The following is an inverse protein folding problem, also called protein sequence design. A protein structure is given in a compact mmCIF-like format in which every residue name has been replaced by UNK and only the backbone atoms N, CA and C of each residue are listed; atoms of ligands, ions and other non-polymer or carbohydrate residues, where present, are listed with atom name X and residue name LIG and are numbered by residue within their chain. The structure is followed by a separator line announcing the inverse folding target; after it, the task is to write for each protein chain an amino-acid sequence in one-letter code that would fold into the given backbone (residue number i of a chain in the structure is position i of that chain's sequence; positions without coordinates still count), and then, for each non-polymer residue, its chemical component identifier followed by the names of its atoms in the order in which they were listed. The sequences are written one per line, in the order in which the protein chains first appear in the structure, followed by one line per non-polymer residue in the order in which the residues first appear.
data_IF_632213085563
#
_entry.id   IF_632213085563
#
_cell.length_a   1.000
_cell.length_b   1.000
_cell.length_c   1.000
_cell.angle_alpha   90.00
_cell.angle_beta   90.00
_cell.angle_gamma   90.00
#
_symmetry.space_group_name_H-M   'P 1'
#
loop_
_entity.id
_entity.type
_entity.pdbx_description
1 polymer ?
#
# COMPACT_ATOMS: atom_id res chain seq x y z
N UNK A 1 8.15 -8.32 -5.29
CA UNK A 1 7.73 -7.12 -4.68
C UNK A 1 9.06 -6.28 -5.19
N UNK A 2 8.18 -4.92 -5.70
CA UNK A 2 9.02 -3.85 -6.11
C UNK A 2 9.94 -3.25 -4.91
N UNK A 3 11.45 -2.26 -5.13
CA UNK A 3 11.62 -1.24 -3.86
C UNK A 3 11.31 -0.66 -3.66
N UNK A 4 10.77 0.15 -2.69
CA UNK A 4 9.93 0.58 -1.83
C UNK A 4 10.27 2.25 -2.66
N UNK A 5 11.67 2.63 -3.43
CA UNK A 5 11.37 4.17 -3.92
C UNK A 5 10.26 4.23 -4.74
N UNK A 6 10.60 2.78 -5.75
CA UNK A 6 9.57 3.05 -7.10
C UNK A 6 8.50 2.75 -7.09
N UNK A 7 7.96 2.27 -5.77
CA UNK A 7 6.44 1.70 -5.05
C UNK A 7 6.21 3.13 -4.79
N UNK A 8 6.61 4.07 -4.10
CA UNK A 8 5.97 5.50 -3.65
C UNK A 8 6.14 6.50 -4.57
N UNK A 9 7.10 6.50 -5.56
CA UNK A 9 6.91 7.35 -6.94
C UNK A 9 5.40 7.17 -7.52
N UNK A 10 5.41 5.40 -7.80
CA UNK A 10 4.21 5.69 -8.31
C UNK A 10 2.93 5.76 -7.57
N UNK A 11 2.50 5.27 -6.65
CA UNK A 11 1.61 5.91 -5.56
C UNK A 11 1.85 7.27 -6.21
N UNK A 12 2.58 8.56 -6.00
CA UNK A 12 2.54 9.64 -5.68
C UNK A 12 2.22 10.04 -6.89
N UNK A 13 2.74 9.78 -7.69
CA UNK A 13 2.65 9.90 -9.20
C UNK A 13 1.09 9.84 -10.11
N UNK A 14 0.55 8.78 -9.20
CA UNK A 14 -1.05 8.32 -9.44
C UNK A 14 -2.35 9.17 -8.17
N UNK A 15 -1.60 9.72 -6.73
CA UNK A 15 -2.09 10.44 -5.83
C UNK A 15 -2.09 11.97 -7.00
N UNK A 16 -0.94 12.47 -7.18
CA UNK A 16 -0.60 14.08 -7.71
C UNK A 16 -2.17 14.43 -8.31
N UNK A 17 -2.80 13.93 -9.46
CA UNK A 17 -4.03 14.79 -10.14
C UNK A 17 -4.91 14.56 -9.42
N UNK A 18 -5.14 13.81 -7.70
CA UNK A 18 -6.08 13.58 -7.30
C UNK A 18 -7.11 14.90 -7.23
N UNK A 19 -7.96 15.90 -7.47
CA UNK A 19 -8.76 16.63 -6.24
C UNK A 19 -9.60 16.11 -5.04
N UNK A 20 -9.52 17.17 -4.01
CA UNK A 20 -9.94 16.59 -2.23
C UNK A 20 -11.81 16.95 -3.03
N UNK A 21 -12.01 17.65 -3.74
CA UNK A 21 -13.23 17.75 -4.28
C UNK A 21 -13.58 17.75 -6.08
N UNK A 22 -14.80 17.15 -5.98
CA UNK A 22 -14.82 16.41 -7.43
C UNK A 22 -16.36 16.86 -7.98
N UNK A 23 -16.89 17.09 -8.55
CA UNK A 23 -18.41 17.42 -8.53
C UNK A 23 -19.48 17.07 -7.65
N UNK A 24 -19.47 17.61 -6.38
CA UNK A 24 -20.40 17.42 -5.58
C UNK A 24 -19.76 16.35 -4.60
N UNK A 25 -18.93 15.80 -5.12
CA UNK A 25 -18.14 14.55 -3.91
C UNK A 25 -16.49 15.28 -3.00
N UNK A 26 -16.31 14.66 -2.14
CA UNK A 26 -15.26 14.60 -1.16
C UNK A 26 -14.10 13.15 -1.22
N UNK A 27 -13.15 13.58 -1.60
CA UNK A 27 -11.99 12.31 -1.05
C UNK A 27 -12.14 12.15 0.31
N UNK A 28 -11.89 10.98 0.73
CA UNK A 28 -12.13 10.64 2.27
C UNK A 28 -11.07 9.81 2.89
N UNK A 29 -10.03 9.41 1.44
CA UNK A 29 -8.90 8.58 1.83
C UNK A 29 -8.96 7.67 0.48
N UNK A 30 -7.67 7.02 0.36
CA UNK A 30 -7.16 5.94 -0.93
C UNK A 30 -6.14 4.80 -0.29
N UNK A 31 -5.74 4.18 -1.10
CA UNK A 31 -5.51 2.74 -0.66
C UNK A 31 -4.02 2.72 -2.33
N UNK A 32 -3.15 2.34 -1.82
CA UNK A 32 -1.93 2.07 -2.80
C UNK A 32 -1.42 0.30 -2.66
N UNK A 33 -1.58 -0.54 -3.28
CA UNK A 33 -0.96 -1.52 -3.45
C UNK A 33 -0.25 -1.73 -4.86
N UNK A 34 0.61 -2.92 -4.87
CA UNK A 34 1.89 -2.83 -5.61
C UNK A 34 0.54 -3.30 -6.92
N UNK A 35 -0.23 -3.47 -7.33
CA UNK A 35 -1.38 -3.72 -8.63
C UNK A 35 -2.35 -2.71 -8.46
N UNK A 36 -2.70 -1.90 -7.76
CA UNK A 36 -3.55 -0.68 -7.81
C UNK A 36 -3.74 0.23 -6.53
N UNK A 37 -3.99 1.85 -7.50
CA UNK A 37 -3.73 2.74 -6.48
C UNK A 37 -6.02 3.28 -6.75
N UNK A 38 -6.38 3.50 -5.34
CA UNK A 38 -7.45 3.47 -5.41
C UNK A 38 -8.00 4.85 -4.50
N UNK A 39 -8.78 5.43 -5.04
CA UNK A 39 -9.07 6.98 -4.26
C UNK A 39 -10.78 6.44 -3.45
N UNK A 40 -10.71 6.59 -2.72
CA UNK A 40 -12.65 6.76 -2.22
C UNK A 40 -13.03 8.37 -2.01
N UNK A 41 -13.97 8.32 -2.81
CA UNK A 41 -15.04 9.80 -2.45
C UNK A 41 -16.15 9.60 -1.70
N UNK A 42 -16.87 10.15 -0.87
CA UNK A 42 -18.05 10.41 -0.69
C UNK A 42 -18.67 11.68 -0.82
N UNK A 43 -19.98 11.29 -1.32
CA UNK A 43 -21.15 12.25 -2.16
C UNK A 43 -21.47 13.61 -1.13
N UNK A 44 -21.68 14.26 -1.28
CA UNK A 44 -22.10 16.08 -0.22
C UNK A 44 -23.03 16.49 -0.89
N UNK A 45 -23.82 16.69 0.27
CA UNK A 45 -24.86 17.26 -0.63
C UNK A 45 -25.29 17.81 -1.75
N UNK A 46 -25.62 17.74 -2.84
CA UNK A 46 -26.31 18.10 -4.24
C UNK A 46 -25.44 17.48 -5.63
N UNK A 47 -24.50 16.41 -5.01
CA UNK A 47 -23.20 15.94 -5.56
C UNK A 47 -24.89 14.47 -6.41
N UNK A 48 -23.97 14.91 -7.82
CA UNK A 48 -24.87 13.46 -8.36
C UNK A 48 -24.20 12.29 -8.65
N UNK A 49 -24.21 11.26 -9.18
CA UNK A 49 -23.64 9.81 -9.60
C UNK A 49 -23.55 10.43 -10.74
N UNK A 50 -24.09 10.94 -11.99
CA UNK A 50 -23.71 11.93 -13.03
C UNK A 50 -22.71 12.27 -13.32
N UNK A 51 -22.63 13.62 -12.41
CA UNK A 51 -21.33 14.55 -12.51
C UNK A 51 -20.03 14.03 -11.94
N UNK A 52 -20.07 13.00 -10.95
CA UNK A 52 -18.89 12.20 -10.27
C UNK A 52 -18.26 11.34 -11.69
N UNK A 53 -19.30 11.00 -12.46
CA UNK A 53 -19.09 10.14 -13.26
C UNK A 53 -18.12 10.35 -14.64
N UNK A 54 -18.78 11.90 -15.29
CA UNK A 54 -18.53 12.62 -16.21
C UNK A 54 -17.53 13.16 -15.73
N UNK A 55 -16.86 13.47 -14.44
CA UNK A 55 -15.46 14.41 -13.84
C UNK A 55 -14.46 12.97 -14.33
N UNK A 56 -15.08 11.78 -13.45
CA UNK A 56 -13.86 10.69 -13.15
C UNK A 56 -13.73 10.41 -15.12
N UNK A 57 -14.07 10.56 -15.56
CA UNK A 57 -13.87 10.22 -17.00
C UNK A 57 -13.07 11.27 -17.69
N UNK A 58 -13.45 12.45 -17.25
CA UNK A 58 -12.20 13.60 -17.75
C UNK A 58 -10.59 12.93 -16.97
N UNK A 59 -10.74 13.59 -15.44
CA UNK A 59 -9.60 13.68 -14.86
C UNK A 59 -8.42 12.23 -14.78
N UNK A 60 -9.77 11.23 -14.67
CA UNK A 60 -8.74 9.73 -14.24
C UNK A 60 -8.67 8.74 -15.49
N UNK A 61 -9.69 9.27 -16.54
CA UNK A 61 -10.33 7.99 -17.73
C UNK A 61 -10.62 6.70 -17.08
N UNK A 62 -11.47 6.90 -15.85
CA UNK A 62 -12.03 5.57 -15.30
C UNK A 62 -13.49 5.85 -14.88
N UNK A 63 -14.46 4.61 -14.94
CA UNK A 63 -15.70 4.40 -14.67
C UNK A 63 -15.72 3.96 -13.31
N UNK A 64 -15.85 5.35 -12.21
CA UNK A 64 -16.13 5.00 -10.67
C UNK A 64 -17.04 3.60 -10.23
N UNK A 65 -16.72 2.84 -9.25
CA UNK A 65 -17.58 1.57 -8.68
C UNK A 65 -18.02 2.27 -8.10
N UNK A 66 -19.32 2.42 -7.88
CA UNK A 66 -20.03 3.04 -6.75
C UNK A 66 -20.78 1.95 -5.73
N UNK A 67 -20.77 2.31 -4.46
CA UNK A 67 -21.35 1.07 -3.54
C UNK A 67 -23.03 1.82 -3.44
N UNK A 68 -23.52 0.39 -3.79
CA UNK A 68 -25.18 0.97 -3.88
C UNK A 68 -25.85 0.70 -2.53
N UNK A 69 -25.13 -0.03 -1.62
CA UNK A 69 -25.65 -0.25 -0.20
C UNK A 69 -26.18 0.49 0.68
N UNK A 70 -25.43 1.74 0.54
CA UNK A 70 -25.76 2.96 1.21
C UNK A 70 -26.16 4.14 0.46
N UNK A 71 -26.76 4.18 -0.55
CA UNK A 71 -27.81 4.89 -1.88
C UNK A 71 -26.77 5.38 -2.79
N UNK A 72 -25.50 4.82 -2.84
CA UNK A 72 -24.34 5.16 -3.71
C UNK A 72 -23.74 6.48 -3.02
N UNK A 73 -23.53 6.23 -1.63
CA UNK A 73 -22.90 7.38 -1.02
C UNK A 73 -21.42 7.63 -1.24
N UNK A 74 -20.93 6.54 -1.16
CA UNK A 74 -19.76 6.38 -1.77
C UNK A 74 -19.06 5.56 -3.01
N UNK A 75 -18.21 6.46 -3.50
CA UNK A 75 -17.80 5.37 -4.71
C UNK A 75 -15.98 5.26 -4.89
N UNK A 76 -15.94 4.26 -5.50
CA UNK A 76 -14.38 4.28 -5.82
C UNK A 76 -13.74 4.55 -7.04
N UNK A 77 -12.44 5.15 -6.94
CA UNK A 77 -11.74 5.31 -8.99
C UNK A 77 -10.60 4.13 -7.89
N UNK A 78 -10.35 3.29 -9.12
CA UNK A 78 -9.29 2.18 -8.93
C UNK A 78 -8.51 2.70 -10.26
N UNK A 79 -6.96 2.53 -10.60
CA UNK A 79 -6.45 3.09 -11.13
C UNK A 79 -5.28 1.80 -11.42
N UNK A 80 -4.83 1.08 -12.44
CA UNK A 80 -3.61 0.04 -12.07
C UNK A 80 -2.32 0.47 -12.14
N UNK A 81 -1.32 -0.03 -11.06
CA UNK A 81 -0.02 0.60 -10.95
C UNK A 81 0.53 -0.14 -12.38
N UNK A 82 1.49 0.86 -13.22
CA UNK A 82 2.62 0.32 -13.57
C UNK A 82 3.58 -0.87 -13.39
N UNK A 83 3.95 -1.59 -14.43
CA UNK A 83 4.54 -2.87 -14.03
C UNK A 83 6.07 -2.22 -13.14
N UNK A 84 6.54 -3.00 -11.73
CA UNK A 84 7.53 -1.97 -11.62
C UNK A 84 8.27 -3.10 -11.38
N UNK A 85 9.56 -2.52 -11.67
CA UNK A 85 11.17 -3.67 -11.46
C UNK A 85 11.16 -4.48 -10.23
N UNK A 86 12.02 -5.74 -10.37
CA UNK A 86 11.88 -6.49 -9.20
C UNK A 86 12.73 -6.81 -9.09
N UNK A 87 13.85 -7.01 -7.79
CA UNK A 87 15.66 -7.32 -8.17
C UNK A 87 15.40 -8.60 -6.56
N UNK A 88 16.13 -8.94 -6.95
CA UNK A 88 16.73 -10.12 -6.31
C UNK A 88 17.61 -10.02 -5.77
N UNK A 89 17.36 -9.90 -3.76
CA UNK A 89 18.45 -9.32 -2.66
C UNK A 89 19.35 -10.62 -2.05
N UNK A 90 20.31 -10.47 -1.53
CA UNK A 90 21.09 -11.06 -0.56
C UNK A 90 20.44 -10.33 0.92
N UNK A 91 19.68 -11.04 1.38
CA UNK A 91 18.86 -11.12 2.77
C UNK A 91 19.67 -10.90 4.00
N UNK A 92 20.05 -10.13 4.62
CA UNK A 92 20.57 -10.81 6.16
C UNK A 92 20.12 -11.75 6.81
N UNK A 93 20.68 -12.05 7.87
CA UNK A 93 20.38 -12.96 9.27
C UNK A 93 18.93 -12.62 9.79
N UNK A 94 18.58 -13.06 10.16
CA UNK A 94 16.90 -12.52 11.13
C UNK A 94 16.85 -11.63 11.95
N UNK A 95 18.44 -12.02 13.27
CA UNK A 95 18.69 -10.94 13.81
C UNK A 95 19.05 -9.66 13.52
N UNK A 96 19.99 -9.42 12.58
CA UNK A 96 20.72 -8.28 11.92
C UNK A 96 19.27 -7.53 11.48
N UNK A 97 18.16 -8.53 10.37
CA UNK A 97 17.83 -7.59 10.08
C UNK A 97 16.54 -6.77 10.69
N UNK A 98 15.78 -7.79 12.00
CA UNK A 98 14.98 -6.95 12.49
C UNK A 98 15.66 -5.85 13.27
N UNK A 99 16.70 -6.26 14.07
CA UNK A 99 17.81 -5.09 14.68
C UNK A 99 17.75 -3.81 14.17
N UNK A 100 18.13 -3.92 12.46
CA UNK A 100 18.12 -2.37 11.91
C UNK A 100 16.78 -1.96 11.43
N UNK A 101 15.74 -2.90 11.30
CA UNK A 101 14.50 -2.01 10.68
C UNK A 101 14.09 -1.86 12.10
N UNK A 102 13.70 -2.35 13.20
CA UNK A 102 13.28 -1.50 14.84
C UNK A 102 14.17 -0.34 14.77
N UNK A 103 15.64 -0.54 14.52
CA UNK A 103 16.53 0.99 15.25
C UNK A 103 15.71 2.29 14.32
N UNK A 104 15.77 1.68 12.63
CA UNK A 104 14.92 2.70 11.76
C UNK A 104 13.77 3.75 12.35
N UNK A 105 12.50 2.71 12.85
CA UNK A 105 11.58 3.11 13.10
C UNK A 105 11.82 3.90 14.51
N UNK A 106 12.18 2.94 15.62
CA UNK A 106 13.05 3.97 16.52
C UNK A 106 13.28 5.75 16.50
N UNK A 107 14.38 5.14 15.81
CA UNK A 107 15.03 6.37 15.43
C UNK A 107 14.22 7.87 15.15
N UNK A 108 12.93 7.45 14.94
CA UNK A 108 11.60 7.69 13.85
C UNK A 108 10.46 7.82 15.31
N UNK A 109 10.67 7.44 16.14
CA UNK A 109 9.78 7.44 17.29
C UNK A 109 8.16 6.59 16.85
N UNK A 110 8.41 5.63 16.11
CA UNK A 110 7.36 4.82 15.68
C UNK A 110 7.64 3.66 16.15
N UNK A 111 7.03 2.76 16.60
CA UNK A 111 6.56 1.44 16.80
C UNK A 111 5.33 0.78 15.93
N UNK A 112 5.87 -0.12 14.86
CA UNK A 112 5.57 -1.10 14.29
C UNK A 112 4.80 -2.22 14.81
N UNK A 113 3.84 -3.15 14.73
CA UNK A 113 3.87 -4.75 14.92
C UNK A 113 3.88 -5.09 13.93
N UNK A 114 5.13 -5.94 14.24
CA UNK A 114 5.37 -7.18 13.26
C UNK A 114 5.58 -8.56 14.20
N UNK A 115 4.98 -9.74 13.48
CA UNK A 115 4.88 -10.72 13.35
C UNK A 115 5.43 -11.40 12.42
N UNK A 116 5.83 -13.06 12.66
CA UNK A 116 6.70 -13.67 11.79
C UNK A 116 5.80 -14.48 11.15
N UNK A 117 5.35 -14.91 9.26
CA UNK A 117 4.59 -15.39 9.11
C UNK A 117 5.32 -16.84 9.19
N UNK A 118 4.11 -17.80 9.21
CA UNK A 118 4.69 -19.57 9.46
C UNK A 118 5.10 -19.68 7.85
N UNK A 119 6.05 -20.64 7.55
CA UNK A 119 6.50 -20.99 6.41
C UNK A 119 5.46 -22.41 6.47
N UNK A 120 4.61 -22.39 5.03
CA UNK A 120 3.49 -22.93 4.85
C UNK A 120 4.40 -24.55 5.26
N UNK A 121 3.68 -25.62 5.41
CA UNK A 121 3.86 -27.21 5.18
C UNK A 121 4.03 -27.27 3.80
N UNK A 122 5.09 -28.32 3.29
CA UNK A 122 4.80 -28.58 1.71
C UNK A 122 3.88 -29.73 1.92
N UNK A 123 2.70 -29.14 0.82
CA UNK A 123 1.94 -29.85 0.62
C UNK A 123 2.19 -30.76 -0.07
N UNK A 124 1.47 -31.95 0.35
CA UNK A 124 2.13 -33.44 -0.71
C UNK A 124 2.04 -33.44 -2.14
N UNK A 125 2.97 -33.21 -2.81
CA UNK A 125 2.92 -33.07 -4.31
C UNK A 125 2.73 -34.27 -5.19
N UNK A 126 2.38 -34.53 -5.52
CA UNK A 126 1.98 -35.69 -7.40
C UNK A 126 3.48 -35.83 -7.33
N UNK A 127 4.09 -36.85 -8.12
CA UNK A 127 4.65 -37.31 -8.58
C UNK A 127 6.32 -37.18 -8.31
N UNK A 128 7.06 -37.33 -6.70
CA UNK A 128 7.64 -37.41 -5.90
C UNK A 128 8.96 -36.65 -6.77
N UNK A 129 8.85 -35.41 -6.36
CA UNK A 129 9.80 -34.57 -6.35
C UNK A 129 9.81 -33.97 -5.13
N UNK A 130 10.82 -33.36 -4.20
CA UNK A 130 11.12 -32.82 -3.50
C UNK A 130 10.17 -30.83 -3.25
N UNK A 131 8.96 -31.10 -2.57
CA UNK A 131 9.11 -29.58 -2.41
C UNK A 131 9.60 -28.38 -2.32
N UNK A 132 9.83 -27.33 -3.07
CA UNK A 132 10.92 -26.12 -2.79
C UNK A 132 11.07 -25.80 -1.45
N UNK A 133 12.23 -25.92 -0.86
CA UNK A 133 12.44 -25.68 0.30
C UNK A 133 12.90 -23.80 0.20
N UNK A 134 12.05 -23.11 1.17
CA UNK A 134 12.09 -21.86 1.46
C UNK A 134 13.47 -21.51 2.00
N UNK A 135 14.27 -20.62 1.57
CA UNK A 135 15.70 -20.63 2.46
C UNK A 135 15.27 -19.52 2.66
N UNK A 136 14.15 -18.54 2.99
CA UNK A 136 13.99 -17.30 3.80
C UNK A 136 13.02 -17.32 4.94
N UNK A 137 13.34 -16.96 5.65
CA UNK A 137 12.30 -15.93 6.45
C UNK A 137 11.72 -14.87 6.30
N UNK A 138 10.22 -14.65 6.74
CA UNK A 138 9.11 -13.65 6.44
C UNK A 138 8.64 -13.14 7.15
N UNK A 139 8.76 -11.98 7.61
CA UNK A 139 7.93 -10.74 8.36
C UNK A 139 7.29 -9.98 8.10
N UNK A 140 5.76 -10.15 8.31
CA UNK A 140 4.95 -9.23 8.09
C UNK A 140 4.94 -7.67 9.03
N UNK A 141 5.24 -6.63 9.11
CA UNK A 141 4.24 -5.52 9.79
C UNK A 141 3.34 -4.43 9.31
N UNK A 142 2.78 -3.54 10.66
CA UNK A 142 1.69 -2.79 10.16
C UNK A 142 2.22 -1.26 10.98
N UNK A 143 1.83 -0.44 10.63
CA UNK A 143 2.44 0.71 10.85
C UNK A 143 1.43 2.01 10.79
N UNK A 144 0.70 2.58 11.89
CA UNK A 144 -0.02 3.97 11.66
C UNK A 144 0.82 5.00 12.34
N UNK A 145 0.94 5.97 11.18
CA UNK A 145 1.22 7.65 11.79
C UNK A 145 0.73 8.73 10.86
N UNK A 146 0.75 9.89 11.53
CA UNK A 146 0.76 11.12 10.74
C UNK A 146 1.71 11.40 9.70
N UNK A 147 2.65 10.79 9.59
CA UNK A 147 3.77 10.75 8.74
C UNK A 147 3.31 10.24 7.34
N UNK A 148 3.78 11.12 6.30
CA UNK A 148 3.50 10.43 4.95
C UNK A 148 4.72 9.78 4.79
N UNK A 149 4.37 8.52 4.44
CA UNK A 149 5.15 7.55 4.16
C UNK A 149 6.00 7.84 3.04
N UNK A 150 5.77 8.84 1.97
CA UNK A 150 6.99 9.21 1.59
C UNK A 150 8.18 10.53 1.75
N UNK A 151 7.63 10.98 3.58
CA UNK A 151 8.64 11.37 3.77
C UNK A 151 9.36 10.84 4.87
N UNK A 152 8.92 9.20 5.13
CA UNK A 152 9.30 8.12 6.26
C UNK A 152 10.43 7.53 5.71
N UNK A 153 9.94 7.02 4.57
CA UNK A 153 11.11 5.88 3.77
C UNK A 153 12.07 6.16 3.10
N UNK A 154 12.11 6.82 2.05
CA UNK A 154 12.92 7.59 1.09
C UNK A 154 14.06 6.79 1.97
N UNK A 155 14.96 7.44 2.95
CA UNK A 155 16.33 7.55 3.58
C UNK A 155 16.01 5.61 4.46
N UNK A 156 14.96 4.94 4.19
CA UNK A 156 15.05 3.63 4.90
C UNK A 156 15.98 2.82 4.05
N UNK A 157 17.04 2.07 4.85
CA UNK A 157 17.51 0.97 3.71
C UNK A 157 16.57 0.06 3.52
N UNK A 158 16.08 -0.57 2.73
CA UNK A 158 15.58 -1.47 1.88
C UNK A 158 15.77 -2.86 1.19
N UNK A 159 16.77 -3.34 1.73
CA UNK A 159 17.45 -4.65 1.46
C UNK A 159 16.52 -5.44 1.97
N UNK A 160 15.53 -6.49 1.67
CA UNK A 160 14.77 -7.36 2.02
C UNK A 160 13.59 -6.99 2.48
N UNK A 161 13.49 -5.28 2.26
CA UNK A 161 11.96 -5.20 2.80
C UNK A 161 11.14 -4.34 1.78
N UNK A 162 9.85 -4.53 1.75
CA UNK A 162 9.30 -4.35 0.78
C UNK A 162 7.72 -3.53 1.66
N UNK A 163 7.16 -2.75 0.81
CA UNK A 163 5.41 -2.25 1.02
C UNK A 163 4.50 -3.55 0.64
N UNK A 164 3.62 -3.18 0.65
CA UNK A 164 2.76 -3.95 0.00
C UNK A 164 1.00 -3.43 0.17
N UNK A 165 0.99 -2.48 0.90
CA UNK A 165 0.17 -1.49 1.25
C UNK A 165 0.40 -0.31 2.03
N UNK A 166 0.10 0.90 1.05
CA UNK A 166 -0.10 1.88 1.61
C UNK A 166 -1.63 2.53 2.05
N UNK A 167 -2.36 2.78 2.83
CA UNK A 167 -3.51 3.33 3.05
C UNK A 167 -3.17 4.85 3.75
N UNK A 168 -4.15 5.81 3.17
CA UNK A 168 -4.16 7.23 4.08
C UNK A 168 -5.95 7.77 3.44
N UNK A 169 -6.00 8.37 4.81
CA UNK A 169 -7.54 9.22 5.51
C UNK A 169 -7.28 10.53 5.35
N UNK A 170 -8.52 11.09 4.82
CA UNK A 170 -8.34 12.48 4.77
C UNK A 170 -9.66 13.02 5.58
N UNK A 171 -9.16 13.80 6.92
CA UNK A 171 -10.51 13.82 7.92
C UNK A 171 -9.89 15.36 8.14
N UNK A 172 -11.00 16.31 7.85
CA UNK A 172 -10.91 17.72 8.17
C UNK A 172 -10.21 18.24 7.69
N UNK A 173 -9.01 18.33 6.60
CA UNK A 173 -7.47 18.47 6.31
C UNK A 173 -6.62 17.97 6.51
N UNK A 174 -7.10 16.89 7.77
CA UNK A 174 -5.84 16.13 8.24
C UNK A 174 -5.28 14.97 7.49
N UNK A 175 -4.80 14.64 7.14
CA UNK A 175 -4.27 13.16 6.51
C UNK A 175 -3.62 11.94 7.71
N UNK A 176 -4.39 10.63 7.90
CA UNK A 176 -3.64 10.17 8.82
C UNK A 176 -3.09 8.54 7.69
N UNK A 177 -2.37 8.07 7.45
CA UNK A 177 -1.55 7.01 7.24
C UNK A 177 -1.44 5.78 8.28
N UNK A 178 -1.91 4.86 6.84
CA UNK A 178 -0.98 2.99 7.60
C UNK A 178 -0.54 2.51 6.47
N UNK A 179 0.45 1.91 6.92
CA UNK A 179 1.78 1.34 5.89
C UNK A 179 1.79 -0.60 6.44
N UNK A 180 1.41 -0.78 5.38
CA UNK A 180 1.78 -2.56 5.68
C UNK A 180 2.83 -3.45 4.77
N UNK A 181 4.24 -3.89 4.87
CA UNK A 181 5.08 -5.23 4.21
C UNK A 181 5.49 -5.81 4.69
N UNK A 182 6.59 -6.47 4.46
CA UNK A 182 7.25 -7.52 4.79
C UNK A 182 8.85 -7.54 4.90
N UNK A 183 8.86 -8.33 5.65
CA UNK A 183 11.01 -8.45 6.28
C UNK A 183 10.97 -9.75 5.79
N UNK A 184 12.44 -9.88 4.69
CA UNK A 184 12.94 -10.86 4.47
C UNK A 184 14.05 -11.04 5.21
N UNK A 185 14.47 -12.22 5.72
CA UNK A 185 16.09 -12.29 6.13
C UNK A 185 16.14 -14.02 5.54
N UNK A 186 17.27 -14.16 5.74
CA UNK A 186 17.80 -15.00 5.59
C UNK A 186 17.65 -16.54 6.36
N UNK A 187 17.55 -17.64 5.76
CA UNK A 187 17.11 -19.18 7.05
C UNK A 187 18.86 -18.94 7.40
#
# INVERSE_FOLDING_TARGET
QPVISDFLKACADLRKPSPVALEGWKLTGGTCTPETFTLIYERQPGGTIEGFLARSKEIFNVIPDFNLKDGARLASVTRPLPSLPRRDEAVPAPSEQLMRVFTWFQKKQLTPAINEIAIPEPLPGNDGEPAPVQKWKEYQFSLSTPVNPDELFPLFQDTGVRLSNIHFELNGGTFSYSSEGHIYASR
#
